data_IF_149528056484
#
_entry.id   IF_149528056484
#
_cell.length_a   1.000
_cell.length_b   1.000
_cell.length_c   1.000
_cell.angle_alpha   90.00
_cell.angle_beta   90.00
_cell.angle_gamma   90.00
#
_symmetry.space_group_name_H-M   'P 1'
#
loop_
_entity.id
_entity.type
_entity.pdbx_description
1 polymer ?
#
# COMPACT_ATOMS: atom_id res chain seq x y z
N UNK A 1 -11.39 31.67 -25.99
CA UNK A 1 -10.04 31.47 -25.80
C UNK A 1 -9.85 29.86 -25.54
N UNK A 2 -8.92 29.44 -26.23
CA UNK A 2 -8.54 28.31 -26.42
C UNK A 2 -7.25 28.06 -25.46
N UNK A 3 -8.14 26.90 -24.73
CA UNK A 3 -7.32 26.37 -23.54
C UNK A 3 -6.48 25.45 -23.92
N UNK A 4 -4.72 25.66 -23.65
CA UNK A 4 -3.79 25.32 -24.36
C UNK A 4 -3.61 24.19 -23.59
N UNK A 5 -3.54 23.03 -23.96
CA UNK A 5 -3.85 21.17 -23.79
C UNK A 5 -2.24 21.32 -23.39
N UNK A 6 -2.22 21.03 -21.58
CA UNK A 6 -0.73 20.86 -21.59
C UNK A 6 -0.06 19.24 -21.90
N UNK A 7 0.82 19.73 -22.53
CA UNK A 7 1.59 18.67 -22.65
C UNK A 7 2.53 18.11 -21.40
N UNK A 8 1.63 16.99 -21.02
CA UNK A 8 2.23 16.35 -19.71
C UNK A 8 3.74 15.17 -20.24
N UNK A 9 3.73 14.76 -21.45
CA UNK A 9 4.54 14.00 -21.66
C UNK A 9 5.76 14.95 -22.05
N UNK A 10 6.34 16.38 -21.79
CA UNK A 10 7.32 17.03 -22.42
C UNK A 10 7.28 17.29 -20.76
N UNK A 11 6.01 18.16 -20.03
CA UNK A 11 6.49 18.30 -18.87
C UNK A 11 7.23 17.43 -17.94
N UNK A 12 7.11 15.96 -17.97
CA UNK A 12 7.85 14.95 -16.82
C UNK A 12 8.95 14.81 -17.64
N UNK A 13 9.60 15.13 -18.66
CA UNK A 13 10.83 14.78 -19.58
C UNK A 13 11.43 15.85 -18.90
N UNK A 14 11.00 17.11 -18.52
CA UNK A 14 11.92 18.51 -18.37
C UNK A 14 11.76 17.71 -16.88
N UNK A 15 11.09 17.65 -15.81
CA UNK A 15 11.75 17.38 -14.90
C UNK A 15 11.81 16.10 -14.57
N UNK A 16 12.07 15.35 -15.07
CA UNK A 16 13.22 13.65 -15.04
C UNK A 16 14.46 14.48 -15.62
N UNK A 17 14.51 15.04 -16.77
CA UNK A 17 15.97 15.51 -16.68
C UNK A 17 16.77 16.82 -15.84
N UNK A 18 15.82 17.58 -15.36
CA UNK A 18 16.33 18.50 -14.16
C UNK A 18 16.68 17.82 -12.68
N UNK A 19 15.70 16.56 -12.20
CA UNK A 19 15.58 16.28 -11.07
C UNK A 19 16.39 14.84 -10.84
N UNK A 20 16.10 13.89 -11.99
CA UNK A 20 16.78 12.66 -12.09
C UNK A 20 17.55 12.22 -11.87
N UNK A 21 18.87 11.72 -11.19
CA UNK A 21 20.26 11.06 -11.47
C UNK A 21 20.22 10.04 -12.36
N UNK A 22 21.63 9.98 -13.08
CA UNK A 22 21.50 8.68 -13.81
C UNK A 22 21.36 7.27 -12.50
N UNK A 23 21.06 6.45 -12.48
CA UNK A 23 21.49 5.16 -11.43
C UNK A 23 22.59 5.09 -10.53
N UNK A 24 23.76 5.31 -11.67
CA UNK A 24 25.46 4.76 -11.06
C UNK A 24 25.39 6.06 -10.64
N UNK A 25 24.80 7.45 -10.41
CA UNK A 25 25.22 8.81 -9.65
C UNK A 25 24.63 9.02 -8.85
N UNK A 26 23.63 8.46 -8.48
CA UNK A 26 22.02 8.54 -7.45
C UNK A 26 22.78 8.33 -5.88
N UNK A 27 22.50 9.66 -5.02
CA UNK A 27 23.42 9.46 -4.12
C UNK A 27 22.76 8.43 -3.18
N UNK A 28 23.54 7.10 -2.11
CA UNK A 28 22.72 6.94 -1.12
C UNK A 28 21.47 7.09 -0.61
N UNK A 29 20.62 6.60 0.00
CA UNK A 29 19.16 7.10 0.74
C UNK A 29 19.96 7.48 3.01
N UNK A 30 19.60 8.08 3.16
CA UNK A 30 19.71 8.41 4.70
C UNK A 30 18.66 7.46 5.77
N UNK A 31 16.97 7.02 4.79
CA UNK A 31 16.79 6.46 5.61
C UNK A 31 16.80 5.14 5.74
N UNK A 32 16.73 4.38 6.48
CA UNK A 32 16.47 2.95 6.86
C UNK A 32 15.27 2.02 6.29
N UNK A 33 14.28 2.45 5.51
CA UNK A 33 12.87 2.35 5.30
C UNK A 33 12.11 3.10 5.64
N UNK A 34 10.74 2.59 5.64
CA UNK A 34 9.81 2.48 6.28
C UNK A 34 9.37 2.16 7.77
N UNK A 35 9.34 2.47 9.23
CA UNK A 35 9.33 1.92 10.33
C UNK A 35 7.86 1.50 10.23
N UNK A 36 6.71 1.95 10.13
CA UNK A 36 5.75 1.75 9.86
C UNK A 36 4.59 2.89 9.49
N UNK A 37 3.75 2.20 8.71
CA UNK A 37 2.58 2.95 8.20
C UNK A 37 1.14 2.78 9.01
N UNK A 38 0.48 4.13 9.30
CA UNK A 38 -0.61 3.76 10.06
C UNK A 38 -1.69 4.60 9.60
N UNK A 39 -3.04 3.00 9.33
CA UNK A 39 -4.14 3.29 8.73
C UNK A 39 -5.06 3.31 10.23
N UNK A 40 -6.24 3.96 9.93
CA UNK A 40 -7.35 4.04 10.83
C UNK A 40 -8.50 2.93 10.47
N UNK A 41 -8.95 1.79 11.77
CA UNK A 41 -9.79 0.81 11.29
C UNK A 41 -10.72 1.26 11.85
N UNK A 42 -11.89 0.61 11.08
CA UNK A 42 -13.79 1.03 11.55
C UNK A 42 -13.95 -0.39 12.65
N UNK A 43 -13.34 -1.44 12.72
CA UNK A 43 -13.01 -2.92 13.55
C UNK A 43 -12.26 -3.10 13.74
N UNK A 44 -11.49 -3.54 14.73
CA UNK A 44 -10.04 -4.03 14.85
C UNK A 44 -9.84 -5.87 14.63
N UNK A 45 -11.24 -6.92 15.00
CA UNK A 45 -11.11 -8.09 15.19
C UNK A 45 -11.02 -8.29 13.37
N UNK A 46 -12.22 -7.66 12.65
CA UNK A 46 -12.20 -7.48 11.20
C UNK A 46 -11.08 -7.68 10.44
N UNK A 47 -10.54 -6.53 10.87
CA UNK A 47 -9.00 -6.05 10.46
C UNK A 47 -7.82 -6.73 10.76
N UNK A 48 -7.59 -7.51 12.19
CA UNK A 48 -7.02 -8.67 12.35
C UNK A 48 -6.77 -9.68 11.09
N UNK A 49 -8.07 -10.02 11.34
CA UNK A 49 -8.70 -11.36 10.33
C UNK A 49 -8.35 -11.13 9.17
N UNK A 50 -8.66 -10.39 8.41
CA UNK A 50 -8.48 -9.71 6.92
C UNK A 50 -7.13 -10.10 6.74
N UNK A 51 -5.87 -8.99 7.96
CA UNK A 51 -4.54 -9.12 7.62
C UNK A 51 -3.65 -10.18 7.48
N UNK A 52 -4.22 -10.84 8.82
CA UNK A 52 -3.78 -12.64 9.24
C UNK A 52 -3.92 -13.16 8.74
N UNK A 53 -5.49 -13.51 8.26
CA UNK A 53 -5.78 -14.84 7.93
C UNK A 53 -5.46 -14.94 6.46
N UNK A 54 -6.25 -13.80 5.42
CA UNK A 54 -6.24 -13.51 3.89
C UNK A 54 -4.98 -13.27 3.53
N UNK A 55 -4.14 -12.44 4.13
CA UNK A 55 -2.99 -11.44 3.72
C UNK A 55 -1.76 -12.30 4.31
N UNK A 56 -2.16 -13.13 5.25
CA UNK A 56 -0.98 -13.82 6.07
C UNK A 56 0.31 -13.03 6.83
N UNK A 57 -0.31 -11.83 6.98
CA UNK A 57 0.89 -10.70 7.47
C UNK A 57 0.61 -10.96 9.35
N UNK A 58 1.20 -11.54 9.97
CA UNK A 58 1.05 -11.71 11.39
C UNK A 58 0.71 -10.49 12.14
N UNK A 59 0.21 -10.46 12.91
CA UNK A 59 -0.57 -9.55 14.32
C UNK A 59 1.11 -9.94 15.41
N UNK A 60 1.64 -8.76 15.16
CA UNK A 60 3.03 -8.81 16.37
C UNK A 60 2.72 -8.15 17.44
N UNK A 61 1.90 -6.97 17.80
CA UNK A 61 2.07 -6.42 18.97
C UNK A 61 0.44 -5.68 18.24
N UNK A 62 -0.34 -5.44 20.05
CA UNK A 62 -2.02 -4.93 19.99
C UNK A 62 -1.78 -4.43 21.77
N UNK A 63 -1.65 -3.23 21.89
CA UNK A 63 -1.93 -2.51 22.92
C UNK A 63 -2.66 -1.14 23.16
N UNK A 64 -2.98 -0.93 24.35
CA UNK A 64 -3.54 0.13 24.70
C UNK A 64 -2.94 1.75 23.76
N UNK A 65 -3.63 2.62 23.01
CA UNK A 65 -3.11 3.86 22.50
C UNK A 65 -2.96 4.50 23.73
N UNK A 66 -1.57 5.06 23.24
CA UNK A 66 -1.11 5.95 24.39
C UNK A 66 -1.60 6.99 24.99
N UNK A 67 -2.33 7.72 23.69
CA UNK A 67 -3.06 9.24 23.81
C UNK A 67 -4.59 9.13 23.70
N UNK A 68 -4.87 7.95 23.74
CA UNK A 68 -6.21 7.66 23.72
C UNK A 68 -7.07 6.55 24.82
N UNK A 69 -6.80 6.42 25.74
CA UNK A 69 -7.64 4.80 26.59
C UNK A 69 -8.40 4.05 26.21
N UNK A 70 -9.36 4.35 24.94
CA UNK A 70 -10.52 3.78 24.41
C UNK A 70 -10.22 3.53 23.19
N UNK A 71 -8.68 3.74 22.62
CA UNK A 71 -8.03 3.49 21.26
C UNK A 71 -7.51 2.02 21.33
N UNK A 72 -7.20 1.19 20.52
CA UNK A 72 -6.31 0.36 20.54
C UNK A 72 -5.26 0.78 18.82
N UNK A 73 -3.99 0.39 19.61
CA UNK A 73 -3.04 0.44 18.97
C UNK A 73 -2.19 -1.06 18.49
N UNK A 74 -2.28 -1.41 16.81
CA UNK A 74 -1.80 -2.80 16.92
C UNK A 74 -1.03 -3.12 15.77
N UNK A 75 0.02 -4.07 15.60
CA UNK A 75 0.61 -4.00 14.52
C UNK A 75 0.48 -5.66 13.15
N UNK A 76 0.79 -4.97 11.94
CA UNK A 76 0.98 -6.20 11.52
C UNK A 76 2.34 -6.02 11.21
N UNK A 77 3.33 -7.03 10.73
CA UNK A 77 4.17 -7.51 10.11
C UNK A 77 4.33 -8.03 8.70
N UNK A 78 5.23 -6.74 7.92
CA UNK A 78 5.26 -7.13 6.38
C UNK A 78 6.74 -7.40 5.95
N UNK A 79 7.77 -7.69 7.16
CA UNK A 79 8.80 -8.16 6.61
C UNK A 79 9.77 -7.23 6.50
N UNK A 80 10.89 -7.72 6.97
CA UNK A 80 12.23 -6.76 6.61
C UNK A 80 12.06 -5.63 7.39
N UNK A 81 11.87 -5.11 8.47
CA UNK A 81 11.34 -4.40 9.50
C UNK A 81 10.35 -3.48 9.15
N UNK A 82 9.53 -3.93 8.16
CA UNK A 82 8.18 -2.98 8.04
C UNK A 82 7.12 -3.10 8.41
N UNK A 83 6.67 -2.32 9.08
CA UNK A 83 5.29 -2.88 10.31
C UNK A 83 3.87 -2.17 9.22
N UNK A 84 2.91 -2.55 9.17
CA UNK A 84 1.51 -1.94 9.24
C UNK A 84 0.53 -2.36 9.93
N UNK A 85 0.50 -0.57 10.79
CA UNK A 85 -0.13 -0.21 12.19
C UNK A 85 -1.60 0.32 11.82
N UNK A 86 -2.45 0.23 12.52
CA UNK A 86 -3.66 0.17 12.95
C UNK A 86 -4.18 0.82 14.14
N UNK A 87 -5.22 2.19 14.16
CA UNK A 87 -5.66 2.28 15.18
C UNK A 87 -7.05 2.12 15.10
N UNK A 88 -7.78 2.08 16.23
CA UNK A 88 -9.50 2.83 15.91
C UNK A 88 -9.82 3.53 16.97
N UNK A 89 -10.97 4.14 16.86
CA UNK A 89 -11.47 5.35 17.64
C UNK A 89 -13.03 4.94 17.68
N UNK A 90 -13.51 4.01 18.69
CA UNK A 90 -14.59 3.57 18.73
C UNK A 90 -15.64 4.95 19.33
N UNK A 91 -15.46 5.58 20.22
CA UNK A 91 -15.95 7.06 20.25
C UNK A 91 -15.95 8.05 19.65
N UNK A 92 -15.08 7.94 18.27
CA UNK A 92 -15.46 9.22 16.95
C UNK A 92 -15.02 8.17 16.22
N UNK A 93 -16.16 7.73 15.75
CA UNK A 93 -16.30 6.85 14.25
C UNK A 93 -15.88 7.86 13.03
N UNK A 94 -14.82 7.71 11.63
CA UNK A 94 -14.60 8.60 10.88
C UNK A 94 -15.08 7.75 9.97
N UNK A 95 -15.61 8.60 8.64
CA UNK A 95 -16.07 8.05 7.31
C UNK A 95 -14.49 7.25 6.63
N UNK A 96 -15.15 6.31 6.19
CA UNK A 96 -14.16 5.57 4.66
C UNK A 96 -13.05 6.39 4.47
N UNK A 97 -12.32 5.95 3.92
CA UNK A 97 -11.25 6.51 3.01
C UNK A 97 -11.40 6.94 1.97
N UNK A 98 -10.44 8.02 1.54
CA UNK A 98 -11.11 8.56 0.02
C UNK A 98 -9.72 9.42 -0.63
N UNK A 99 -9.29 8.64 -2.32
CA UNK A 99 -8.19 9.30 -2.69
C UNK A 99 -8.21 11.02 -2.04
N UNK A 100 -7.23 11.83 -1.87
CA UNK A 100 -7.33 13.11 -1.69
C UNK A 100 -5.90 13.56 -2.36
N UNK A 101 -5.62 14.95 -2.17
CA UNK A 101 -4.29 15.72 -2.49
C UNK A 101 -3.15 15.30 -1.23
N UNK A 102 -1.94 14.85 -0.57
CA UNK A 102 -1.66 14.58 0.08
C UNK A 102 -1.92 13.31 1.33
N UNK A 103 -3.08 12.59 1.22
CA UNK A 103 -3.47 11.42 1.05
C UNK A 103 -2.89 9.90 0.55
N UNK A 104 -2.99 8.63 1.12
CA UNK A 104 -2.48 7.46 0.41
C UNK A 104 -3.09 7.39 -0.81
N UNK A 105 -2.77 6.68 -1.74
CA UNK A 105 -3.24 6.47 -3.31
C UNK A 105 -3.67 4.71 -3.04
N UNK A 106 -2.60 4.10 -2.52
CA UNK A 106 -2.68 2.83 -1.93
C UNK A 106 -1.20 2.03 -1.26
N UNK A 107 -1.11 1.42 -0.56
CA UNK A 107 -0.18 0.80 -0.35
C UNK A 107 0.30 -0.89 -1.27
N UNK A 108 1.44 -0.78 -1.82
CA UNK A 108 1.89 -1.65 -2.31
C UNK A 108 2.98 -3.03 -1.50
N UNK A 109 2.67 -3.90 -1.48
CA UNK A 109 3.34 -5.05 -0.24
C UNK A 109 4.15 -5.79 -1.54
N UNK A 110 5.05 -6.05 -1.43
CA UNK A 110 6.00 -7.13 -2.23
C UNK A 110 5.83 -8.68 -1.26
N UNK A 111 5.51 -9.10 -1.90
CA UNK A 111 5.58 -10.83 -1.56
C UNK A 111 6.61 -11.64 -2.91
N UNK A 112 6.59 -12.93 -2.00
CA UNK A 112 7.31 -14.13 -3.18
C UNK A 112 5.88 -14.62 -3.56
N UNK A 113 5.96 -15.38 -4.96
CA UNK A 113 5.33 -15.91 -5.80
C UNK A 113 4.20 -16.59 -5.31
N UNK A 114 4.44 -17.71 -4.65
CA UNK A 114 3.70 -18.48 -3.90
C UNK A 114 2.83 -18.22 -3.03
N UNK A 115 3.37 -16.60 -2.34
CA UNK A 115 2.02 -15.98 -1.55
C UNK A 115 1.40 -15.31 -2.22
N UNK A 116 2.09 -14.71 -2.94
CA UNK A 116 0.90 -14.26 -4.42
C UNK A 116 -0.71 -14.82 -4.74
N UNK A 117 0.28 -16.05 -5.37
CA UNK A 117 -1.01 -16.95 -5.99
C UNK A 117 -2.08 -17.21 -4.41
N UNK A 118 -1.14 -17.65 -3.43
CA UNK A 118 -2.01 -18.04 -2.23
C UNK A 118 -3.25 -16.88 -1.93
N UNK A 119 -2.60 -15.74 -1.69
CA UNK A 119 -3.54 -14.66 -1.55
C UNK A 119 -4.46 -14.13 -2.78
N UNK A 120 -4.37 -14.26 -4.30
CA UNK A 120 -4.66 -14.47 -5.16
C UNK A 120 -6.21 -15.82 -5.11
N UNK A 121 -5.88 -17.12 -4.28
CA UNK A 121 -6.74 -17.63 -4.28
C UNK A 121 -7.71 -17.67 -2.86
N UNK A 122 -7.26 -17.03 -1.81
CA UNK A 122 -8.05 -16.10 -0.63
C UNK A 122 -8.96 -15.13 -1.11
N UNK A 123 -8.61 -14.84 -1.94
CA UNK A 123 -9.23 -13.28 -2.28
C UNK A 123 -10.77 -13.78 -3.18
N UNK A 124 -10.41 -14.90 -4.14
CA UNK A 124 -11.55 -15.91 -4.97
C UNK A 124 -12.19 -16.69 -4.18
N UNK A 125 -11.42 -16.89 -3.05
CA UNK A 125 -12.19 -17.81 -2.08
C UNK A 125 -13.29 -17.12 -1.63
N UNK A 126 -13.03 -15.99 -1.12
CA UNK A 126 -14.25 -14.68 0.05
C UNK A 126 -14.73 -14.17 -1.19
N UNK A 127 -14.74 -14.19 -1.91
CA UNK A 127 -15.43 -13.63 -3.11
C UNK A 127 -15.26 -12.09 -3.42
N UNK A 128 -13.73 -11.38 -2.55
CA UNK A 128 -13.12 -10.27 -2.82
C UNK A 128 -12.65 -9.87 -4.10
N UNK A 129 -13.68 -8.84 -4.30
CA UNK A 129 -12.93 -8.23 -6.13
C UNK A 129 -11.66 -7.54 -6.28
N UNK A 130 -10.78 -8.09 -6.96
CA UNK A 130 -9.83 -7.69 -7.42
C UNK A 130 -9.35 -7.20 -8.75
N UNK A 131 -8.65 -6.44 -9.11
CA UNK A 131 -8.43 -5.88 -10.89
C UNK A 131 -6.72 -6.28 -11.12
N UNK A 132 -6.22 -6.48 -12.21
CA UNK A 132 -4.83 -6.84 -12.19
C UNK A 132 -4.58 -8.30 -12.55
N UNK A 133 -4.30 -9.09 -12.23
CA UNK A 133 -2.99 -8.81 -13.85
C UNK A 133 -3.24 -8.81 -14.87
N UNK A 134 -4.42 -8.65 -15.41
CA UNK A 134 -4.22 -8.68 -16.65
C UNK A 134 -3.46 -7.57 -17.96
N UNK A 135 -3.24 -6.81 -17.38
CA UNK A 135 -1.77 -6.08 -17.84
C UNK A 135 -0.20 -6.16 -16.87
N UNK A 136 -0.13 -6.47 -15.83
CA UNK A 136 1.09 -6.93 -15.28
C UNK A 136 0.91 -7.87 -14.27
N UNK A 137 1.73 -9.43 -14.67
CA UNK A 137 1.35 -10.61 -14.28
C UNK A 137 1.67 -10.58 -12.96
N UNK A 138 2.56 -9.85 -11.79
CA UNK A 138 3.08 -9.63 -10.82
C UNK A 138 2.37 -8.87 -10.17
N UNK A 139 1.09 -7.74 -10.48
CA UNK A 139 -0.01 -7.02 -9.56
C UNK A 139 -1.24 -7.17 -9.14
N UNK A 140 -1.65 -7.18 -7.64
CA UNK A 140 -3.33 -7.53 -7.99
C UNK A 140 -3.59 -6.41 -6.94
N UNK A 141 -4.40 -5.58 -7.24
CA UNK A 141 -5.38 -4.31 -6.48
C UNK A 141 -7.02 -4.52 -6.14
N UNK A 142 -6.56 -4.47 -4.62
CA UNK A 142 -8.29 -4.88 -4.22
C UNK A 142 -8.49 -3.72 -2.86
N UNK A 143 -9.61 -3.79 -2.57
CA UNK A 143 -9.64 -2.85 -1.24
C UNK A 143 -9.61 -3.77 -0.33
N UNK A 144 -8.74 -3.21 0.84
CA UNK A 144 -9.12 -3.56 2.15
C UNK A 144 -10.41 -3.72 2.95
N UNK A 145 -10.65 -4.12 5.14
CA UNK A 145 -11.91 -3.77 5.34
C UNK A 145 -12.55 -2.87 5.29
N UNK A 146 -11.54 -1.33 5.25
CA UNK A 146 -12.29 -0.06 5.67
C UNK A 146 -12.36 0.87 3.98
N UNK A 147 -12.06 -0.08 3.36
CA UNK A 147 -11.81 1.01 1.85
C UNK A 147 -10.44 1.79 1.31
N UNK A 148 -9.33 1.06 1.98
CA UNK A 148 -8.37 1.00 1.54
C UNK A 148 -7.92 0.29 0.79
N UNK A 149 -7.11 1.37 -0.15
CA UNK A 149 -6.45 0.55 -1.58
C UNK A 149 -5.19 -0.18 -1.31
N UNK A 150 -5.54 -1.71 -1.67
CA UNK A 150 -4.18 -2.38 -1.64
C UNK A 150 -3.59 -2.70 -2.80
N UNK A 151 -2.17 -3.22 -3.13
CA UNK A 151 -1.77 -3.47 -4.14
C UNK A 151 -0.64 -4.68 -3.39
N UNK A 152 -1.15 -6.42 -4.00
CA UNK A 152 0.33 -7.38 -3.60
C UNK A 152 1.16 -7.13 -4.98
N UNK A 153 2.29 -7.45 -4.75
CA UNK A 153 3.15 -7.73 -5.43
C UNK A 153 3.55 -8.92 -5.51
N UNK A 154 3.84 -9.46 -6.81
CA UNK A 154 5.29 -10.70 -6.52
C UNK A 154 6.71 -10.23 -7.15
N UNK A 155 6.88 -8.89 -7.51
CA UNK A 155 8.23 -8.36 -7.68
C UNK A 155 8.92 -8.14 -6.19
N UNK A 156 10.40 -8.18 -6.24
CA UNK A 156 11.50 -8.26 -5.48
C UNK A 156 11.01 -6.53 -4.73
N UNK A 157 11.54 -6.12 -3.50
CA UNK A 157 11.92 -4.91 -3.05
C UNK A 157 12.91 -3.88 -3.83
N UNK A 158 12.99 -3.35 -4.90
CA UNK A 158 14.06 -2.62 -5.60
C UNK A 158 13.32 -1.70 -6.36
N UNK A 159 14.18 -0.52 -7.11
CA UNK A 159 13.65 0.67 -7.80
C UNK A 159 12.89 0.23 -8.78
N UNK A 160 11.69 0.24 -8.75
CA UNK A 160 11.06 0.69 -10.68
C UNK A 160 11.54 1.01 -11.36
N UNK A 161 12.16 0.09 -12.69
CA UNK A 161 11.81 1.30 -13.67
C UNK A 161 10.68 1.47 -14.60
N UNK A 162 10.17 2.79 -14.52
CA UNK A 162 8.91 3.32 -14.98
C UNK A 162 9.21 2.74 -16.34
N UNK A 163 8.29 1.95 -16.73
CA UNK A 163 7.93 1.39 -18.03
C UNK A 163 6.71 1.64 -18.90
N UNK A 164 6.75 2.51 -20.00
CA UNK A 164 5.52 3.03 -20.26
C UNK A 164 4.79 1.52 -20.73
N UNK A 165 3.56 1.78 -20.33
CA UNK A 165 2.38 0.88 -20.94
C UNK A 165 2.71 0.32 -22.03
N UNK A 166 2.60 -0.78 -22.40
CA UNK A 166 2.48 -1.07 -24.13
C UNK A 166 1.26 -0.43 -24.51
N UNK A 167 1.21 0.55 -25.12
CA UNK A 167 -0.13 0.74 -26.44
C UNK A 167 -0.80 -0.45 -27.13
#
# INVERSE_FOLDING_TARGET
MATTRVDYAAKREALMKAYLKPKQKRPATSARGIHHLALICGDIERTIKFYSEVLGFPLVELFENRDLTSSTHFFHDLGHGNLLAFFDFPEDPMPPTREAVGGMHHVSISVPRDQFDRIRGELDKRHIEYFGPDRVENSLYFKGPDGELLEIEADPLEVMEGRPLAQ
#
